data_IF_417957271046
#
_entry.id   IF_417957271046
#
_cell.length_a   1.000
_cell.length_b   1.000
_cell.length_c   1.000
_cell.angle_alpha   90.00
_cell.angle_beta   90.00
_cell.angle_gamma   90.00
#
_symmetry.space_group_name_H-M   'P 1'
#
loop_
_entity.id
_entity.type
_entity.pdbx_description
1 polymer ?
#
# COMPACT_ATOMS: atom_id res chain seq x y z
N UNK A 1 7.39 19.38 12.45
CA UNK A 1 7.33 18.13 12.18
C UNK A 1 5.88 18.81 10.88
N UNK A 2 6.09 18.82 9.89
CA UNK A 2 5.29 20.00 9.01
C UNK A 2 4.50 18.76 8.21
N UNK A 3 3.38 18.27 7.88
CA UNK A 3 2.34 17.73 7.00
C UNK A 3 1.90 18.70 6.14
N UNK A 4 2.02 18.15 4.38
CA UNK A 4 1.89 18.82 3.30
C UNK A 4 0.59 17.97 2.77
N UNK A 5 -0.79 18.32 2.83
CA UNK A 5 -1.96 17.57 1.97
C UNK A 5 -1.83 17.24 0.75
N UNK A 6 -1.96 16.11 0.25
CA UNK A 6 -2.30 15.49 -0.62
C UNK A 6 -3.16 16.46 -1.60
N UNK A 7 -2.69 16.83 -2.88
CA UNK A 7 -3.63 17.71 -3.75
C UNK A 7 -4.16 16.26 -5.08
N UNK A 8 -3.68 15.05 -4.81
CA UNK A 8 -3.76 14.23 -5.99
C UNK A 8 -5.13 13.06 -5.54
N UNK A 9 -5.42 13.27 -4.12
CA UNK A 9 -6.58 12.31 -4.52
C UNK A 9 -7.56 13.20 -2.92
N UNK A 10 -8.48 13.75 -3.58
CA UNK A 10 -8.81 14.89 -2.38
C UNK A 10 -9.67 14.01 -1.33
N UNK A 11 -9.42 14.62 -0.13
CA UNK A 11 -9.54 14.67 1.37
C UNK A 11 -11.36 13.93 1.60
N UNK A 12 -11.59 12.38 1.28
CA UNK A 12 -12.78 11.69 1.88
C UNK A 12 -12.85 12.04 3.43
N UNK A 13 -14.33 11.74 3.12
CA UNK A 13 -14.82 12.11 4.89
C UNK A 13 -14.23 10.73 5.72
N UNK A 14 -13.49 9.90 5.42
CA UNK A 14 -12.97 8.90 6.52
C UNK A 14 -11.95 8.65 6.02
N UNK A 15 -10.91 9.58 4.82
CA UNK A 15 -9.37 9.20 4.94
C UNK A 15 -8.79 10.98 5.03
N UNK A 16 -7.74 10.93 5.45
CA UNK A 16 -6.73 12.23 5.35
C UNK A 16 -5.70 11.96 5.65
N UNK A 17 -5.13 12.70 3.93
CA UNK A 17 -3.34 11.61 3.30
C UNK A 17 -2.55 13.15 3.65
N UNK A 18 -1.24 12.80 3.84
CA UNK A 18 -0.71 14.09 3.73
C UNK A 18 1.34 13.53 3.18
N UNK A 19 1.79 14.28 2.70
CA UNK A 19 3.38 13.85 2.42
C UNK A 19 3.92 14.20 3.85
N UNK A 20 4.89 13.71 4.35
CA UNK A 20 6.23 13.97 4.95
C UNK A 20 7.19 14.05 4.46
N UNK A 21 7.73 14.93 4.83
CA UNK A 21 9.58 14.84 4.34
C UNK A 21 10.44 13.41 4.68
N UNK A 22 11.07 12.65 3.88
CA UNK A 22 11.95 11.49 4.49
C UNK A 22 13.10 12.11 5.10
N UNK A 23 13.65 11.82 5.86
CA UNK A 23 14.94 11.79 6.53
C UNK A 23 15.70 10.65 6.75
N UNK A 24 15.34 9.80 6.91
CA UNK A 24 15.52 7.96 7.06
C UNK A 24 14.66 7.29 5.92
N UNK A 25 15.89 6.50 5.68
CA UNK A 25 15.66 4.94 4.58
C UNK A 25 14.78 4.06 5.38
N UNK A 26 14.77 4.20 6.69
CA UNK A 26 14.14 3.21 8.15
C UNK A 26 13.21 4.38 8.29
N UNK A 27 11.77 4.14 8.46
CA UNK A 27 10.82 4.27 8.97
C UNK A 27 11.23 4.19 10.43
N UNK A 28 11.53 3.04 11.00
CA UNK A 28 11.47 2.98 12.13
C UNK A 28 12.79 3.45 13.11
N UNK A 29 13.32 4.13 12.31
CA UNK A 29 14.44 5.25 12.89
C UNK A 29 14.20 6.68 13.15
N UNK A 30 12.80 7.03 12.21
CA UNK A 30 12.23 8.60 12.36
C UNK A 30 11.34 8.44 13.49
N UNK A 31 11.97 9.09 14.66
CA UNK A 31 10.92 9.40 15.59
C UNK A 31 9.98 10.44 15.43
N UNK A 32 9.71 10.81 14.42
CA UNK A 32 8.53 11.70 13.69
C UNK A 32 7.33 10.84 13.76
N UNK A 33 7.56 9.43 13.22
CA UNK A 33 6.83 8.56 12.05
C UNK A 33 5.93 7.73 13.70
N UNK A 34 7.34 7.39 15.07
CA UNK A 34 6.80 7.29 15.90
C UNK A 34 5.72 7.85 16.83
N UNK A 35 6.50 9.09 16.84
CA UNK A 35 5.42 10.32 17.41
C UNK A 35 3.83 9.95 16.99
N UNK A 36 3.88 10.26 15.75
CA UNK A 36 2.19 10.36 14.67
C UNK A 36 1.53 8.75 15.47
N UNK A 37 2.54 7.65 14.92
CA UNK A 37 1.50 6.28 15.49
C UNK A 37 1.17 6.13 16.97
N UNK A 38 1.72 7.07 17.90
CA UNK A 38 1.38 7.06 18.93
C UNK A 38 0.08 8.21 19.27
N UNK A 39 0.25 9.44 18.55
CA UNK A 39 -0.46 10.06 18.90
C UNK A 39 -2.49 9.52 17.96
N UNK A 40 -1.96 9.04 16.80
CA UNK A 40 -3.12 8.34 16.49
C UNK A 40 -4.01 7.28 17.07
N UNK A 41 -2.88 6.41 17.61
CA UNK A 41 -3.29 5.50 19.34
C UNK A 41 -4.13 6.19 19.71
N UNK A 42 -3.74 7.21 20.49
CA UNK A 42 -4.92 7.62 21.44
C UNK A 42 -5.96 8.34 21.11
N UNK A 43 -6.12 8.63 20.15
CA UNK A 43 -7.28 8.80 19.48
C UNK A 43 -8.49 8.05 18.87
N UNK A 44 -8.10 6.40 18.83
CA UNK A 44 -8.66 5.49 17.94
C UNK A 44 -8.80 5.41 16.75
N UNK A 45 -7.66 5.64 16.04
CA UNK A 45 -7.28 6.25 14.63
C UNK A 45 -6.20 4.99 14.21
N UNK A 46 -6.07 4.62 13.52
CA UNK A 46 -5.15 4.36 11.87
C UNK A 46 -4.39 4.88 11.72
N UNK A 47 -3.17 4.80 11.49
CA UNK A 47 -2.25 5.35 10.73
C UNK A 47 -1.55 4.71 9.47
N UNK A 48 -1.23 5.07 8.69
CA UNK A 48 -0.13 3.84 7.46
C UNK A 48 1.02 5.10 7.31
N UNK A 49 2.13 4.66 7.30
CA UNK A 49 2.86 5.31 6.39
C UNK A 49 4.04 4.49 5.94
N UNK A 50 4.06 4.85 4.80
CA UNK A 50 5.18 4.16 3.58
C UNK A 50 6.41 5.25 2.52
N UNK A 51 7.11 4.95 2.18
CA UNK A 51 8.04 5.68 1.10
C UNK A 51 6.52 5.78 0.24
N UNK A 52 6.92 6.97 -0.68
CA UNK A 52 5.97 7.75 -1.59
C UNK A 52 6.81 7.07 -3.17
N UNK A 53 5.91 6.68 -4.16
CA UNK A 53 6.83 6.08 -5.23
C UNK A 53 6.67 6.90 -6.51
N UNK A 54 7.81 7.49 -6.81
CA UNK A 54 8.02 8.90 -7.71
C UNK A 54 7.70 7.81 -9.47
N UNK A 55 7.50 6.29 -9.14
CA UNK A 55 7.40 6.16 -10.53
C UNK A 55 5.40 6.40 -10.67
N UNK A 56 5.13 6.03 -10.01
CA UNK A 56 3.25 6.39 -9.83
C UNK A 56 2.96 7.64 -9.88
N UNK A 57 3.92 8.54 -9.40
CA UNK A 57 3.43 10.13 -9.73
C UNK A 57 3.74 10.68 -8.47
N UNK A 58 4.02 10.00 -7.25
CA UNK A 58 4.03 10.77 -5.80
C UNK A 58 5.37 11.77 -5.69
N UNK A 59 5.63 12.76 -5.23
CA UNK A 59 6.82 13.57 -4.78
C UNK A 59 8.22 12.72 -4.54
N UNK A 60 9.22 12.47 -4.73
CA UNK A 60 10.37 12.32 -4.33
C UNK A 60 10.88 12.58 -2.69
N UNK A 61 11.64 11.67 -1.89
CA UNK A 61 11.79 12.16 -1.25
C UNK A 61 11.01 12.44 0.07
N UNK A 62 9.29 11.93 0.27
CA UNK A 62 8.77 11.79 1.14
C UNK A 62 7.82 10.82 1.26
N UNK A 63 7.76 10.74 2.26
CA UNK A 63 6.42 9.88 2.61
C UNK A 63 5.27 9.92 2.57
N UNK A 64 4.20 8.93 2.30
CA UNK A 64 2.66 8.55 2.06
C UNK A 64 2.58 8.64 3.43
N UNK A 65 1.53 9.45 4.54
CA UNK A 65 0.70 9.41 5.66
C UNK A 65 -0.65 9.32 5.64
N UNK A 66 -1.36 8.28 5.37
CA UNK A 66 -2.49 7.75 5.61
C UNK A 66 -3.44 7.88 6.87
N UNK A 67 -4.38 8.52 7.43
CA UNK A 67 -4.54 8.30 9.06
C UNK A 67 -6.49 7.95 8.34
N UNK A 68 -6.73 7.24 8.92
CA UNK A 68 -7.83 6.30 8.67
C UNK A 68 -8.73 5.93 10.29
N UNK A 69 -9.88 5.11 10.03
CA UNK A 69 -10.28 4.67 10.69
C UNK A 69 -10.09 3.48 11.31
N UNK A 70 -9.81 2.80 12.32
CA UNK A 70 -9.69 1.98 12.79
C UNK A 70 -10.33 0.86 11.97
N UNK A 71 -9.26 -0.25 11.17
CA UNK A 71 -9.88 -1.04 10.54
C UNK A 71 -10.61 -1.20 9.39
N UNK A 72 -9.85 -0.10 8.50
CA UNK A 72 -10.53 0.47 7.62
C UNK A 72 -9.02 0.64 6.46
N UNK A 73 -7.79 -0.29 6.54
CA UNK A 73 -6.73 -0.23 5.91
C UNK A 73 -7.26 -1.32 4.62
N UNK A 74 -6.43 -1.65 3.89
CA UNK A 74 -6.26 -1.96 2.68
C UNK A 74 -6.25 -3.79 2.98
N UNK A 75 -5.89 -3.98 4.10
CA UNK A 75 -5.39 -5.58 4.36
C UNK A 75 -7.43 -5.94 4.87
N UNK A 76 -8.25 -4.70 6.04
CA UNK A 76 -9.43 -5.06 6.19
C UNK A 76 -10.46 -5.33 5.14
N UNK A 77 -10.05 -4.16 4.09
CA UNK A 77 -10.77 -4.53 2.71
C UNK A 77 -11.34 -5.22 2.10
N UNK A 78 -9.51 -6.35 1.43
CA UNK A 78 -9.89 -7.29 1.03
C UNK A 78 -10.10 -8.34 1.52
N UNK A 79 -9.95 -8.47 3.13
CA UNK A 79 -10.63 -9.21 3.32
C UNK A 79 -12.13 -9.17 3.83
N UNK A 80 -12.62 -8.06 3.91
CA UNK A 80 -14.25 -7.73 4.05
C UNK A 80 -14.96 -8.51 2.95
N UNK A 81 -14.22 -8.14 1.16
CA UNK A 81 -14.61 -8.55 0.33
C UNK A 81 -14.61 -10.03 -0.05
N UNK A 82 -13.76 -10.79 0.47
CA UNK A 82 -13.62 -12.19 0.17
C UNK A 82 -14.32 -12.58 0.90
N UNK A 83 -14.28 -12.10 2.15
CA UNK A 83 -15.75 -12.80 3.00
C UNK A 83 -16.85 -12.35 2.56
N UNK A 84 -17.43 -11.72 2.08
CA UNK A 84 -18.65 -11.32 1.84
C UNK A 84 -19.03 -11.82 0.75
N UNK A 85 -17.95 -12.26 -0.43
CA UNK A 85 -18.49 -12.74 -1.99
C UNK A 85 -17.95 -14.41 -1.72
N UNK A 86 -17.60 -14.71 -0.38
CA UNK A 86 -17.59 -16.20 -0.38
C UNK A 86 -16.27 -16.11 -1.54
N UNK A 87 -15.43 -15.85 -1.94
CA UNK A 87 -14.42 -15.56 -2.60
C UNK A 87 -12.65 -16.35 -1.59
N UNK A 88 -12.75 -17.49 -1.50
CA UNK A 88 -11.10 -17.21 -0.80
C UNK A 88 -10.11 -17.13 -1.48
N UNK A 89 -9.24 -16.69 -0.80
CA UNK A 89 -7.80 -16.57 -0.90
C UNK A 89 -7.07 -16.86 -2.47
N UNK A 90 -6.80 -18.09 -2.28
CA UNK A 90 -6.68 -19.13 -3.50
C UNK A 90 -7.22 -18.61 -4.75
N UNK A 91 -8.35 -17.74 -5.01
CA UNK A 91 -9.00 -17.46 -5.86
C UNK A 91 -9.12 -15.92 -5.96
N UNK A 92 -7.89 -15.34 -5.41
CA UNK A 92 -8.16 -13.65 -5.25
C UNK A 92 -6.30 -13.57 -5.74
N UNK A 93 -6.12 -12.63 -6.72
CA UNK A 93 -5.48 -12.42 -7.27
C UNK A 93 -5.03 -10.47 -6.54
N UNK A 94 -4.11 -10.06 -6.26
CA UNK A 94 -3.66 -8.57 -5.82
C UNK A 94 -2.32 -8.10 -6.53
N UNK A 95 -2.38 -6.59 -6.99
CA UNK A 95 -1.26 -5.95 -7.51
C UNK A 95 -0.58 -4.59 -6.22
N UNK A 96 0.14 -4.65 -6.23
CA UNK A 96 0.70 -3.74 -5.55
C UNK A 96 1.94 -2.84 -5.94
N UNK A 97 2.64 -1.70 -5.65
CA UNK A 97 3.76 -0.98 -5.60
C UNK A 97 4.64 -0.16 -4.50
N UNK A 98 3.50 0.01 -3.27
CA UNK A 98 4.02 0.39 -2.35
C UNK A 98 3.83 0.03 -0.72
N UNK A 99 4.51 0.22 0.04
CA UNK A 99 4.68 -0.27 1.40
C UNK A 99 3.08 -0.42 2.21
N UNK A 100 2.06 0.13 1.66
CA UNK A 100 0.82 0.30 2.12
C UNK A 100 -0.19 -0.60 0.95
N UNK A 101 0.62 -1.17 -0.05
CA UNK A 101 -0.11 -2.27 -0.27
C UNK A 101 0.01 -4.03 0.56
N UNK A 102 0.89 -3.89 1.33
CA UNK A 102 1.27 -5.46 1.87
C UNK A 102 0.42 -6.23 2.74
N UNK A 103 -0.24 -5.34 3.06
CA UNK A 103 -1.38 -5.82 3.77
C UNK A 103 -2.43 -6.53 3.11
N UNK A 104 -2.55 -6.17 1.84
CA UNK A 104 -3.64 -6.39 1.22
C UNK A 104 -3.18 -7.13 0.00
N UNK A 105 -1.94 -8.04 0.26
CA UNK A 105 -1.16 -8.50 -0.64
C UNK A 105 -1.03 -9.85 0.08
N UNK A 106 -1.01 -9.54 1.23
CA UNK A 106 -0.66 -10.84 2.39
C UNK A 106 -2.11 -11.81 2.16
N UNK A 107 -3.27 -11.11 1.72
CA UNK A 107 -4.60 -11.60 2.10
C UNK A 107 -5.49 -12.43 0.40
N UNK A 108 -4.42 -12.06 -0.24
CA UNK A 108 -4.05 -12.70 -1.89
C UNK A 108 -3.19 -13.97 -2.02
N UNK A 109 -3.80 -15.19 -2.55
CA UNK A 109 -3.12 -16.90 -2.76
C UNK A 109 -2.40 -16.03 -3.88
N UNK A 110 -2.38 -14.95 -4.54
CA UNK A 110 -1.60 -14.83 -5.85
C UNK A 110 -1.57 -12.90 -5.50
N UNK A 111 -0.42 -12.95 -5.13
CA UNK A 111 -0.05 -11.36 -5.14
C UNK A 111 1.46 -10.90 -5.24
N UNK A 112 1.34 -10.40 -6.19
CA UNK A 112 2.64 -9.26 -7.11
C UNK A 112 2.84 -7.93 -6.30
N UNK A 113 3.99 -7.64 -6.44
CA UNK A 113 4.70 -5.88 -6.64
C UNK A 113 4.88 -5.73 -8.32
N UNK A 114 4.55 -4.57 -9.18
CA UNK A 114 4.28 -4.36 -10.05
C UNK A 114 6.06 -3.63 -10.24
N UNK A 115 6.67 -3.51 -11.75
CA UNK A 115 8.13 -3.84 -11.55
C UNK A 115 8.98 -2.40 -11.42
N UNK A 116 7.64 -1.39 -11.13
CA UNK A 116 7.89 0.07 -10.47
C UNK A 116 8.61 0.10 -8.88
N UNK A 117 7.73 -1.24 -8.42
CA UNK A 117 7.26 -0.84 -6.94
C UNK A 117 8.53 -0.07 -6.46
N UNK A 118 7.62 0.34 -5.20
CA UNK A 118 9.51 0.91 -4.02
C UNK A 118 10.10 -0.05 -3.40
N UNK A 119 11.48 0.28 -3.09
CA UNK A 119 12.42 -0.24 -3.05
C UNK A 119 11.82 -1.17 -1.37
N UNK A 120 11.45 -0.92 -0.12
CA UNK A 120 10.86 -1.09 0.81
C UNK A 120 9.79 -2.08 0.43
N UNK A 121 8.73 -1.97 -0.63
CA UNK A 121 7.62 -3.14 -0.83
C UNK A 121 8.79 -4.17 -1.05
N UNK A 122 9.61 -4.43 -2.47
CA UNK A 122 9.90 -5.74 -2.75
C UNK A 122 11.06 -5.85 -1.98
N UNK A 123 11.62 -5.21 -1.30
CA UNK A 123 12.17 -6.50 0.18
C UNK A 123 11.37 -7.33 1.22
N UNK A 124 9.96 -6.64 1.39
CA UNK A 124 8.98 -7.19 2.19
C UNK A 124 8.19 -8.04 1.35
N UNK A 125 8.04 -8.40 -0.01
CA UNK A 125 7.36 -8.82 -1.13
C UNK A 125 8.30 -9.09 -2.12
N UNK A 126 8.71 -10.63 -2.36
CA UNK A 126 9.35 -11.18 -3.61
C UNK A 126 8.94 -11.61 -4.67
N UNK A 127 7.75 -11.50 -4.82
CA UNK A 127 7.14 -11.46 -6.46
C UNK A 127 6.57 -10.40 -6.60
N UNK A 128 7.32 -10.40 -8.06
CA UNK A 128 7.25 -9.55 -9.03
C UNK A 128 7.10 -9.23 -10.46
N UNK A 129 5.95 -8.98 -11.00
CA UNK A 129 5.87 -8.66 -12.66
C UNK A 129 6.99 -8.45 -13.16
N UNK A 130 7.24 -8.76 -14.62
CA UNK A 130 8.26 -8.48 -15.46
C UNK A 130 7.64 -7.10 -16.17
N UNK A 131 6.56 -5.97 -16.05
CA UNK A 131 6.83 -5.01 -16.53
C UNK A 131 6.44 -4.38 -15.10
N UNK A 132 6.43 -2.52 -15.67
CA UNK A 132 5.68 -1.89 -14.83
C UNK A 132 4.43 -1.93 -14.78
N UNK A 133 3.56 -1.12 -13.90
CA UNK A 133 2.42 -0.67 -13.93
C UNK A 133 1.27 -1.89 -14.25
N UNK A 134 -0.25 -1.24 -15.27
CA UNK A 134 -0.89 -1.89 -15.85
C UNK A 134 -0.37 -3.24 -16.60
N UNK A 135 0.92 -2.99 -17.78
CA UNK A 135 1.79 -3.70 -17.91
C UNK A 135 1.92 -5.27 -17.81
N UNK A 136 2.35 -4.98 -16.23
CA UNK A 136 2.97 -5.72 -15.37
C UNK A 136 1.68 -6.63 -15.10
N UNK A 137 0.65 -5.99 -14.56
CA UNK A 137 -1.22 -6.71 -13.96
C UNK A 137 -1.71 -7.41 -15.75
N UNK A 138 -1.19 -6.82 -16.49
CA UNK A 138 -2.13 -7.47 -17.58
C UNK A 138 -1.58 -8.68 -18.09
N UNK A 139 -0.01 -8.61 -18.17
CA UNK A 139 0.89 -9.94 -18.48
C UNK A 139 0.70 -11.15 -17.70
N UNK A 140 0.83 -11.11 -16.29
CA UNK A 140 0.74 -11.55 -15.07
C UNK A 140 -0.91 -12.40 -15.07
N UNK A 141 -2.23 -11.27 -15.52
CA UNK A 141 -3.26 -11.99 -15.69
C UNK A 141 -3.49 -13.01 -16.76
N UNK A 142 -2.44 -12.61 -18.15
CA UNK A 142 -3.20 -13.54 -18.92
C UNK A 142 -2.00 -14.93 -19.14
N UNK A 143 -1.13 -14.74 -18.26
CA UNK A 143 0.25 -15.78 -17.60
C UNK A 143 -0.91 -16.59 -16.60
N UNK A 144 -1.57 -16.11 -16.32
CA UNK A 144 -2.61 -17.37 -14.70
C UNK A 144 -3.37 -18.08 -16.16
N UNK A 145 -4.22 -17.09 -16.87
CA UNK A 145 -5.70 -17.55 -16.97
C UNK A 145 -4.78 -18.43 -18.42
N UNK A 146 -3.96 -18.57 -19.62
CA UNK A 146 -3.53 -19.26 -20.42
C UNK A 146 -2.63 -20.70 -19.94
N UNK A 147 -2.44 -20.70 -18.23
CA UNK A 147 -2.22 -21.84 -17.57
C UNK A 147 -3.14 -23.20 -16.87
N UNK A 148 -4.04 -22.00 -16.46
CA UNK A 148 -5.42 -22.83 -16.17
C UNK A 148 -6.03 -23.74 -17.03
N UNK A 149 -6.00 -23.65 -18.50
CA UNK A 149 -6.16 -24.17 -19.61
C UNK A 149 -5.71 -25.79 -19.95
#
# INVERSE_FOLDING_TARGET
MILAPQSTHGAGTYKRNFYLRAVTENLDDDSRVWSLRQATAAHSLAINVNHCNPAAGDPEGYLDVDFLPLGAGKHEIARFLQETWQVPASRTLAFGDSGNDLGMLACAGHAWLVSNATAEARQAHPHVTARPHAGGIVDTIANILTKEQ
#
